data_IF_662775524778
#
_entry.id   IF_662775524778
#
_cell.length_a   1.000
_cell.length_b   1.000
_cell.length_c   1.000
_cell.angle_alpha   90.00
_cell.angle_beta   90.00
_cell.angle_gamma   90.00
#
_symmetry.space_group_name_H-M   'P 1'
#
loop_
_entity.id
_entity.type
_entity.pdbx_description
1 polymer ?
#
# COMPACT_ATOMS: atom_id res chain seq x y z
N UNK A 1 28.58 17.72 -14.31
CA UNK A 1 29.11 17.13 -13.12
C UNK A 1 28.81 18.43 -11.87
N UNK A 2 28.58 17.81 -10.74
CA UNK A 2 28.41 17.96 -9.14
C UNK A 2 29.50 18.74 -8.82
N UNK A 3 29.72 19.45 -8.51
CA UNK A 3 31.06 20.28 -6.82
C UNK A 3 30.88 19.43 -5.88
N UNK A 4 30.95 18.11 -5.84
CA UNK A 4 31.12 17.56 -4.69
C UNK A 4 32.53 17.65 -3.98
N UNK A 5 32.79 17.45 -2.51
CA UNK A 5 33.86 17.77 -2.33
C UNK A 5 34.46 16.15 -2.19
N UNK A 6 36.10 16.01 -2.77
CA UNK A 6 36.84 15.18 -2.80
C UNK A 6 35.91 13.72 -1.71
N UNK A 7 36.61 14.04 -0.52
CA UNK A 7 35.76 13.24 0.82
C UNK A 7 34.48 12.51 0.54
N UNK A 8 33.39 12.88 0.06
CA UNK A 8 32.15 12.46 0.15
C UNK A 8 31.74 11.52 -0.83
N UNK A 9 32.99 11.58 -2.00
CA UNK A 9 32.68 10.52 -2.81
C UNK A 9 33.16 8.81 -2.51
N UNK A 10 34.28 9.21 -1.25
CA UNK A 10 34.60 7.51 -0.34
C UNK A 10 33.44 7.58 0.88
N UNK A 11 32.77 8.77 1.04
CA UNK A 11 31.86 8.29 2.20
C UNK A 11 31.36 6.90 2.22
N UNK A 12 30.96 5.74 3.04
CA UNK A 12 30.01 4.71 3.00
C UNK A 12 28.69 5.26 2.45
N UNK A 13 28.18 4.03 1.94
CA UNK A 13 26.75 4.69 1.66
C UNK A 13 26.08 4.22 3.39
N UNK A 14 24.86 5.16 3.58
CA UNK A 14 24.42 4.64 4.89
C UNK A 14 23.59 3.36 5.24
N UNK A 15 23.68 3.14 6.11
CA UNK A 15 22.53 2.16 6.70
C UNK A 15 20.81 1.80 6.10
N UNK A 16 20.79 0.36 5.90
CA UNK A 16 19.81 -0.22 5.60
C UNK A 16 18.30 0.65 5.99
N UNK A 17 18.00 0.58 7.40
CA UNK A 17 17.49 1.21 8.10
C UNK A 17 17.28 2.66 8.12
N UNK A 18 18.29 3.53 7.99
CA UNK A 18 18.41 4.68 7.70
C UNK A 18 17.89 5.45 6.86
N UNK A 19 17.92 4.50 5.54
CA UNK A 19 17.56 4.56 4.66
C UNK A 19 15.32 4.64 4.25
N UNK A 20 15.11 3.57 4.97
CA UNK A 20 13.85 3.36 5.02
C UNK A 20 13.18 4.32 5.80
N UNK A 21 13.99 4.73 7.29
CA UNK A 21 12.85 5.84 7.77
C UNK A 21 13.66 7.26 7.21
N UNK A 22 14.29 7.59 6.44
CA UNK A 22 14.44 8.83 5.76
C UNK A 22 13.40 8.77 4.15
N UNK A 23 13.10 7.44 3.80
CA UNK A 23 11.90 7.08 2.74
C UNK A 23 10.66 7.60 3.44
N UNK A 24 10.64 7.13 5.02
CA UNK A 24 8.78 7.57 5.07
C UNK A 24 8.42 8.77 5.82
N UNK A 25 10.17 9.47 6.42
CA UNK A 25 10.07 10.54 6.39
C UNK A 25 9.63 11.97 5.35
N UNK A 26 10.45 11.71 4.09
CA UNK A 26 10.35 12.30 2.74
C UNK A 26 8.64 11.90 2.57
N UNK A 27 8.19 10.78 2.77
CA UNK A 27 6.74 10.73 2.56
C UNK A 27 5.68 11.50 2.87
N UNK A 28 5.87 11.40 4.56
CA UNK A 28 5.01 11.91 5.16
C UNK A 28 4.86 13.65 5.41
N UNK A 29 5.97 14.06 4.72
CA UNK A 29 6.14 15.53 4.60
C UNK A 29 5.76 16.24 3.39
N UNK A 30 6.02 15.13 2.21
CA UNK A 30 5.71 15.04 1.00
C UNK A 30 3.96 15.56 0.95
N UNK A 31 3.26 14.67 1.86
CA UNK A 31 2.04 14.26 1.93
C UNK A 31 1.39 15.27 2.45
N UNK A 32 2.02 15.87 3.36
CA UNK A 32 1.29 17.46 4.45
C UNK A 32 1.83 18.35 3.60
N UNK A 33 2.36 18.71 2.46
CA UNK A 33 2.71 19.66 1.59
C UNK A 33 1.86 19.38 0.45
N UNK A 34 1.56 18.53 0.18
CA UNK A 34 0.73 18.13 -1.04
C UNK A 34 -0.94 18.40 -0.47
N UNK A 35 -1.19 18.79 0.49
CA UNK A 35 -2.41 18.36 1.58
C UNK A 35 -2.25 20.08 1.37
N UNK A 36 -1.09 21.15 2.06
CA UNK A 36 -1.41 22.48 1.87
C UNK A 36 -1.60 22.90 0.62
N UNK A 37 -0.48 22.37 -0.50
CA UNK A 37 -1.06 23.25 -1.97
C UNK A 37 -2.35 22.60 -2.40
N UNK A 38 -2.89 21.34 -1.99
CA UNK A 38 -4.32 21.52 -2.56
C UNK A 38 -5.26 22.48 -1.98
N UNK A 39 -5.52 22.54 -1.04
CA UNK A 39 -6.23 23.54 0.34
C UNK A 39 -6.24 24.75 -0.37
N UNK A 40 -4.70 25.88 -1.01
CA UNK A 40 -4.23 26.69 -1.38
C UNK A 40 -4.50 26.96 -2.82
N UNK A 41 -5.00 25.52 -3.63
CA UNK A 41 -5.04 25.86 -4.72
C UNK A 41 -4.05 25.73 -6.11
N UNK A 42 -2.84 25.29 -4.91
CA UNK A 42 -1.98 25.16 -6.19
C UNK A 42 -1.47 23.54 -6.78
N UNK A 43 -0.65 23.55 -7.90
CA UNK A 43 0.18 22.60 -8.28
C UNK A 43 0.56 21.98 -7.27
N UNK A 44 0.92 20.37 -7.71
CA UNK A 44 1.33 19.83 -6.86
C UNK A 44 2.59 19.32 -7.43
N UNK A 45 3.86 18.92 -6.97
CA UNK A 45 5.27 19.20 -6.95
C UNK A 45 5.35 17.17 -7.17
N UNK A 46 6.48 17.39 -8.34
CA UNK A 46 6.83 15.68 -8.45
C UNK A 46 7.80 15.58 -7.46
N UNK A 47 7.94 14.37 -6.97
CA UNK A 47 8.84 14.38 -5.94
C UNK A 47 10.32 14.33 -5.98
N UNK A 48 10.95 14.27 -6.92
CA UNK A 48 12.42 14.54 -7.34
C UNK A 48 12.40 15.85 -6.97
N UNK A 49 11.68 16.64 -7.22
CA UNK A 49 11.74 18.20 -7.54
C UNK A 49 11.79 18.69 -5.70
N UNK A 50 10.43 17.76 -5.15
CA UNK A 50 10.03 18.19 -3.74
C UNK A 50 11.33 17.87 -3.15
N UNK A 51 12.07 16.63 -3.29
CA UNK A 51 13.51 16.59 -2.22
C UNK A 51 14.30 17.19 -2.48
N UNK A 52 14.48 17.81 -3.77
CA UNK A 52 15.73 18.90 -3.81
C UNK A 52 15.33 20.30 -2.99
N UNK A 53 14.19 20.69 -3.32
CA UNK A 53 13.62 21.82 -2.42
C UNK A 53 13.52 21.37 -0.91
N UNK A 54 12.83 20.61 -0.41
CA UNK A 54 12.97 20.07 1.02
C UNK A 54 14.45 20.49 1.50
N UNK A 55 15.73 19.55 0.81
CA UNK A 55 17.11 19.40 1.35
C UNK A 55 17.46 20.45 1.45
N UNK A 56 17.22 21.27 0.85
CA UNK A 56 17.69 22.90 0.24
C UNK A 56 16.87 24.27 1.28
N UNK A 57 15.95 23.23 1.67
CA UNK A 57 15.10 24.02 3.04
C UNK A 57 15.46 24.11 4.27
N UNK A 58 15.50 22.48 4.61
CA UNK A 58 16.39 22.31 5.79
C UNK A 58 18.07 22.37 5.79
N UNK A 59 18.91 22.70 5.21
CA UNK A 59 20.18 22.86 5.19
C UNK A 59 20.51 24.34 5.19
N UNK A 60 19.64 24.98 4.24
CA UNK A 60 20.38 26.66 3.81
C UNK A 60 20.99 26.64 3.06
N UNK A 61 22.20 25.85 2.99
CA UNK A 61 23.04 26.09 2.19
C UNK A 61 23.28 25.25 0.88
N UNK A 62 22.96 25.60 -0.08
CA UNK A 62 23.26 24.70 -1.88
C UNK A 62 24.18 23.28 -1.70
N UNK A 63 25.34 23.89 -1.40
CA UNK A 63 26.65 22.63 -1.71
C UNK A 63 26.01 21.62 -0.10
N UNK A 64 25.70 21.94 1.11
CA UNK A 64 24.98 20.69 1.84
C UNK A 64 23.86 20.15 1.35
N UNK A 65 22.60 20.57 0.61
CA UNK A 65 21.94 19.83 0.43
C UNK A 65 22.13 18.65 -0.79
N UNK A 66 23.19 19.37 -1.59
CA UNK A 66 23.89 18.21 -2.75
C UNK A 66 23.99 17.44 -2.23
N UNK A 67 25.50 17.51 -1.26
CA UNK A 67 25.50 16.50 -0.22
C UNK A 67 24.52 15.94 0.29
N UNK A 68 24.09 16.35 0.75
CA UNK A 68 22.64 15.32 1.48
C UNK A 68 21.99 14.66 0.62
N UNK A 69 21.73 15.44 -0.69
CA UNK A 69 21.46 14.53 -2.19
C UNK A 69 21.84 13.10 -2.79
N UNK A 70 23.25 13.61 -2.55
CA UNK A 70 24.33 12.57 -2.80
C UNK A 70 24.55 11.46 -1.68
N UNK A 71 24.30 11.80 -0.57
CA UNK A 71 24.49 10.62 0.35
C UNK A 71 22.87 9.24 0.10
N UNK A 72 21.78 10.21 0.55
CA UNK A 72 20.32 10.01 -0.40
C UNK A 72 20.56 8.84 -1.34
N UNK A 73 21.29 9.38 -2.74
CA UNK A 73 21.16 8.67 -3.75
C UNK A 73 21.93 7.38 -4.08
N UNK A 74 23.23 7.66 -3.59
CA UNK A 74 24.27 6.74 -3.33
C UNK A 74 23.90 5.45 -1.97
N UNK A 75 22.96 5.57 -0.75
CA UNK A 75 22.81 4.92 -0.47
C UNK A 75 21.12 4.08 -0.81
N UNK A 76 20.68 4.97 -1.79
CA UNK A 76 19.49 3.74 -2.25
C UNK A 76 20.14 3.72 -3.30
N UNK A 77 21.25 3.55 -3.95
CA UNK A 77 21.42 2.26 -5.16
C UNK A 77 22.42 1.11 -4.74
N UNK A 78 22.78 1.73 -3.33
CA UNK A 78 23.52 0.42 -2.67
C UNK A 78 22.62 -0.48 -2.48
N UNK A 79 21.29 0.26 -1.91
CA UNK A 79 20.40 -1.15 -1.13
C UNK A 79 19.58 -1.56 -2.27
N UNK A 80 19.37 -1.10 -3.38
CA UNK A 80 18.40 -1.66 -4.83
C UNK A 80 18.72 -2.79 -4.64
N UNK A 81 19.42 -3.11 -5.05
CA UNK A 81 19.42 -4.98 -5.30
C UNK A 81 18.94 -5.86 -4.15
N UNK A 82 18.75 -5.02 -3.20
CA UNK A 82 17.79 -5.81 -2.01
C UNK A 82 16.46 -6.34 -2.28
N UNK A 83 16.63 -5.17 -3.68
CA UNK A 83 14.89 -5.40 -3.82
C UNK A 83 13.72 -5.33 -3.14
N UNK A 84 13.87 -4.14 -1.97
CA UNK A 84 12.81 -3.71 -0.90
C UNK A 84 11.69 -2.55 -1.72
N UNK A 85 10.58 -3.28 -1.97
CA UNK A 85 8.92 -2.99 -2.58
C UNK A 85 9.03 -1.02 -2.23
N UNK A 86 9.27 -0.84 -1.13
CA UNK A 86 9.81 0.67 -0.64
C UNK A 86 10.72 1.37 -1.24
N UNK A 87 11.89 0.75 -1.50
CA UNK A 87 12.78 0.87 -1.96
C UNK A 87 12.74 1.17 -3.39
N UNK A 88 12.24 0.58 -4.36
CA UNK A 88 12.04 0.43 -5.44
C UNK A 88 11.30 1.05 -5.99
N UNK A 89 9.91 1.59 -5.10
CA UNK A 89 9.06 2.16 -5.61
C UNK A 89 9.04 3.97 -5.59
N UNK A 90 10.34 4.00 -3.88
CA UNK A 90 10.89 4.81 -4.01
C UNK A 90 11.48 5.72 -5.13
N UNK A 91 12.83 5.09 -5.45
CA UNK A 91 13.62 5.30 -6.84
C UNK A 91 12.74 5.39 -8.33
N UNK A 92 11.31 4.94 -8.24
CA UNK A 92 10.85 5.02 -9.47
C UNK A 92 9.85 6.61 -9.38
N UNK A 93 9.52 6.80 -7.96
CA UNK A 93 8.74 8.20 -7.73
C UNK A 93 10.32 9.18 -7.83
N UNK A 94 11.24 9.19 -7.53
CA UNK A 94 12.08 10.05 -7.33
C UNK A 94 13.27 10.59 -8.81
N UNK A 95 12.47 9.30 -10.23
CA UNK A 95 13.48 9.57 -11.58
C UNK A 95 14.73 8.94 -10.96
N UNK A 96 14.93 8.53 -9.96
CA UNK A 96 16.47 7.67 -10.20
C UNK A 96 16.76 6.58 -10.14
N UNK A 97 17.79 6.61 -10.90
CA UNK A 97 18.07 5.40 -12.02
C UNK A 97 17.10 4.30 -12.46
N UNK A 98 17.28 5.12 -14.05
CA UNK A 98 16.40 3.59 -14.90
C UNK A 98 17.41 2.76 -15.02
N UNK A 99 16.61 1.99 -15.24
CA UNK A 99 16.80 0.49 -15.99
C UNK A 99 16.32 0.68 -17.24
N UNK A 100 17.24 0.30 -18.45
CA UNK A 100 16.56 0.15 -19.55
C UNK A 100 15.59 -1.58 -19.69
N UNK A 101 15.34 -1.90 -18.74
CA UNK A 101 14.61 -3.45 -18.52
C UNK A 101 13.26 -2.92 -18.03
N UNK A 102 12.82 -1.38 -17.40
CA UNK A 102 11.68 -0.98 -16.98
C UNK A 102 11.41 0.49 -17.29
N UNK A 103 11.12 0.42 -18.33
CA UNK A 103 11.41 2.39 -19.02
C UNK A 103 10.07 3.04 -18.36
N UNK A 104 8.89 2.48 -17.57
CA UNK A 104 7.98 2.95 -17.41
C UNK A 104 8.32 3.84 -15.87
N UNK A 105 8.37 4.94 -16.77
CA UNK A 105 8.83 6.19 -15.69
C UNK A 105 7.45 6.45 -15.20
N UNK A 106 7.31 6.59 -13.38
CA UNK A 106 6.51 6.99 -12.97
C UNK A 106 6.07 8.21 -12.50
N UNK A 107 5.86 9.21 -13.77
CA UNK A 107 6.18 10.78 -13.88
C UNK A 107 4.69 11.06 -13.29
N UNK A 108 3.55 10.04 -12.88
CA UNK A 108 2.20 11.02 -12.39
C UNK A 108 2.21 10.98 -11.16
N UNK A 109 2.16 12.64 -10.46
CA UNK A 109 2.09 13.17 -9.57
C UNK A 109 0.62 12.65 -8.71
N UNK A 110 -0.40 11.98 -9.97
CA UNK A 110 -1.71 11.29 -9.53
C UNK A 110 -1.35 9.77 -8.64
N UNK A 111 -0.51 9.38 -9.32
CA UNK A 111 -0.51 7.57 -8.49
C UNK A 111 0.57 8.20 -7.60
N UNK A 112 1.30 9.17 -7.54
CA UNK A 112 2.11 8.96 -6.35
C UNK A 112 1.44 9.82 -5.21
N UNK A 113 0.05 10.45 -5.45
CA UNK A 113 -0.82 11.08 -4.77
C UNK A 113 -1.75 10.27 -3.69
N UNK A 114 -2.30 9.21 -4.81
CA UNK A 114 -2.93 7.89 -4.43
C UNK A 114 -2.02 6.88 -3.40
N UNK A 115 -1.10 6.72 -3.92
CA UNK A 115 0.16 5.77 -3.14
C UNK A 115 0.13 6.85 -1.77
N UNK A 116 0.32 7.80 -1.52
CA UNK A 116 0.68 8.59 -0.36
C UNK A 116 -0.79 8.41 0.48
N UNK A 117 -1.85 8.96 0.03
CA UNK A 117 -2.80 8.79 0.74
C UNK A 117 -3.41 7.20 1.16
N UNK A 118 -3.27 6.06 0.26
CA UNK A 118 -3.31 5.04 0.92
C UNK A 118 -2.55 4.71 1.78
N UNK A 119 -1.13 4.74 1.92
CA UNK A 119 -0.32 4.62 2.66
C UNK A 119 -0.11 5.08 3.62
N UNK A 120 -0.93 6.30 4.19
CA UNK A 120 -1.08 6.89 5.04
C UNK A 120 -2.56 6.54 6.29
N UNK A 121 -3.50 6.04 5.06
CA UNK A 121 -4.41 5.65 5.44
C UNK A 121 -4.45 3.57 6.17
N UNK A 122 -3.08 3.31 5.85
CA UNK A 122 -2.90 1.92 5.77
C UNK A 122 -1.72 2.17 7.41
N UNK A 123 -1.29 3.21 7.46
CA UNK A 123 -0.49 3.26 8.75
C UNK A 123 -1.52 3.42 10.04
N UNK A 124 -2.48 4.11 9.86
CA UNK A 124 -3.29 4.77 10.87
C UNK A 124 -4.89 3.66 11.26
N UNK A 125 -4.59 2.88 11.53
CA UNK A 125 -5.59 1.82 12.02
C UNK A 125 -6.89 2.68 12.59
N UNK A 126 -6.63 3.61 13.63
CA UNK A 126 -7.56 3.80 14.48
C UNK A 126 -8.82 4.50 14.16
N UNK A 127 -8.65 5.28 12.74
CA UNK A 127 -9.01 6.38 12.11
C UNK A 127 -10.30 5.81 11.22
N UNK A 128 -10.16 4.42 10.86
CA UNK A 128 -11.34 3.47 10.31
C UNK A 128 -12.09 2.67 10.79
N UNK A 129 -11.56 2.03 11.49
CA UNK A 129 -13.15 1.20 12.19
C UNK A 129 -13.59 1.97 13.33
N UNK A 130 -13.18 2.98 13.41
CA UNK A 130 -13.98 3.71 14.66
C UNK A 130 -14.69 4.43 14.21
N UNK A 131 -16.05 3.95 13.50
CA UNK A 131 -17.24 4.73 13.58
C UNK A 131 -17.68 3.85 14.58
N UNK A 132 -17.59 4.28 15.94
CA UNK A 132 -18.40 3.31 17.20
C UNK A 132 -20.02 3.34 17.21
N UNK A 133 -20.29 2.05 16.57
CA UNK A 133 -21.58 1.77 17.44
C UNK A 133 -22.21 0.87 17.86
N UNK A 134 -20.87 0.17 18.84
CA UNK A 134 -21.04 -0.71 19.52
C UNK A 134 -20.52 -0.80 21.08
N UNK A 135 -20.90 0.81 21.63
CA UNK A 135 -20.98 0.70 23.52
C UNK A 135 -21.60 -0.82 23.42
N UNK A 136 -21.36 -1.89 23.81
CA UNK A 136 -21.69 -3.32 24.26
C UNK A 136 -20.70 -3.71 25.13
N UNK A 137 -21.34 -4.32 26.50
CA UNK A 137 -20.20 -4.40 27.74
C UNK A 137 -19.54 -5.53 27.83
N UNK A 138 -18.20 -5.38 28.22
CA UNK A 138 -17.62 -6.55 28.91
C UNK A 138 -16.82 -7.66 27.16
N UNK A 139 -15.79 -6.33 27.01
CA UNK A 139 -14.58 -7.33 25.71
C UNK A 139 -13.42 -6.50 25.68
N UNK A 140 -11.83 -7.15 25.93
CA UNK A 140 -11.01 -6.76 25.74
C UNK A 140 -11.30 -5.86 24.21
N UNK A 141 -10.42 -4.84 23.65
CA UNK A 141 -10.21 -3.99 23.24
C UNK A 141 -9.13 -4.63 22.55
N UNK A 142 -8.90 -5.67 21.47
CA UNK A 142 -7.70 -6.07 20.96
C UNK A 142 -6.89 -5.01 19.86
N UNK A 143 -6.07 -4.26 20.73
CA UNK A 143 -5.39 -3.00 19.95
C UNK A 143 -4.36 -3.51 18.74
N UNK A 144 -5.09 -3.12 17.49
CA UNK A 144 -4.45 -4.14 16.21
C UNK A 144 -3.30 -3.43 16.21
N UNK A 145 -2.30 -4.31 16.89
CA UNK A 145 -1.00 -3.16 16.31
C UNK A 145 -0.18 -3.57 15.05
N UNK A 146 0.32 -2.54 14.77
CA UNK A 146 1.18 -2.91 13.43
C UNK A 146 2.78 -3.79 13.89
N UNK A 147 2.86 -4.66 12.92
CA UNK A 147 4.13 -5.23 13.22
C UNK A 147 4.82 -4.74 12.48
N UNK A 148 6.25 -4.84 13.07
CA UNK A 148 7.48 -4.61 12.27
C UNK A 148 8.57 -5.66 12.56
N UNK A 149 8.85 -5.71 11.43
CA UNK A 149 9.76 -7.06 11.12
C UNK A 149 11.01 -7.15 9.85
N UNK A 150 11.99 -7.26 10.28
CA UNK A 150 13.10 -6.77 8.90
C UNK A 150 13.18 -5.41 8.53
N UNK A 151 12.75 -4.35 9.02
CA UNK A 151 12.55 -3.10 8.03
C UNK A 151 11.03 -2.99 7.40
N UNK A 152 10.21 -4.07 7.32
CA UNK A 152 8.86 -4.03 6.82
C UNK A 152 7.73 -3.64 7.85
N UNK A 153 6.77 -2.94 7.62
CA UNK A 153 5.56 -2.39 8.36
C UNK A 153 4.72 -3.94 7.72
N UNK A 154 4.20 -4.41 8.40
CA UNK A 154 3.12 -5.51 8.64
C UNK A 154 1.51 -4.79 8.97
N UNK A 155 0.56 -5.09 8.33
CA UNK A 155 -0.38 -4.86 8.41
C UNK A 155 -1.84 -5.25 9.00
N UNK A 156 -2.72 -5.86 9.54
CA UNK A 156 -3.67 -6.44 9.55
C UNK A 156 -4.25 -6.88 8.74
N UNK A 157 -4.60 -7.70 7.87
CA UNK A 157 -4.83 -7.95 6.67
C UNK A 157 -6.80 -7.22 6.46
N UNK A 158 -7.61 -7.75 7.17
CA UNK A 158 -8.71 -6.74 7.28
C UNK A 158 -8.84 -5.18 7.07
N UNK A 159 -7.79 -4.88 7.98
CA UNK A 159 -7.53 -3.53 7.40
C UNK A 159 -6.92 -2.83 6.36
N UNK A 160 -6.16 -3.84 6.09
CA UNK A 160 -5.65 -4.15 4.68
C UNK A 160 -6.71 -3.92 3.15
N UNK A 161 -7.63 -5.02 3.35
CA UNK A 161 -8.87 -4.52 2.45
C UNK A 161 -9.71 -3.92 2.51
N UNK A 162 -10.09 -3.45 3.51
CA UNK A 162 -11.09 -2.36 4.05
C UNK A 162 -10.54 -0.99 3.04
N UNK A 163 -9.37 -0.89 3.77
CA UNK A 163 -8.93 0.37 3.65
C UNK A 163 -8.85 0.54 1.70
N UNK A 164 -8.35 -0.69 1.10
CA UNK A 164 -7.92 -0.86 -0.36
C UNK A 164 -9.71 -1.10 -0.69
N UNK A 165 -10.62 -1.64 -0.59
CA UNK A 165 -12.04 -1.20 -0.77
C UNK A 165 -12.29 -0.11 -0.66
N UNK A 166 -12.62 1.04 -0.05
CA UNK A 166 -13.09 1.90 -0.09
C UNK A 166 -12.28 3.03 -0.90
N UNK A 167 -11.40 2.80 -1.36
CA UNK A 167 -9.89 3.71 -2.06
C UNK A 167 -10.36 3.35 -3.25
N UNK A 168 -10.12 2.22 -3.40
CA UNK A 168 -9.44 1.82 -4.64
C UNK A 168 -10.51 0.56 -5.76
N UNK A 169 -10.86 -0.33 -4.67
CA UNK A 169 -11.40 -1.67 -5.40
C UNK A 169 -13.05 -1.34 -5.96
N UNK A 170 -14.29 -0.04 -5.37
CA UNK A 170 -14.46 0.36 -5.78
C UNK A 170 -15.04 0.92 -7.07
N UNK A 171 -13.66 1.34 -8.16
CA UNK A 171 -13.24 1.97 -9.74
C UNK A 171 -13.40 0.54 -10.42
N UNK A 172 -12.46 -0.67 -9.80
CA UNK A 172 -12.26 -1.40 -10.69
C UNK A 172 -13.54 -2.84 -10.93
N UNK A 173 -13.50 -3.23 -12.04
CA UNK A 173 -14.86 -4.46 -12.54
C UNK A 173 -14.56 -5.40 -11.42
N UNK A 174 -15.60 -5.95 -10.93
CA UNK A 174 -15.33 -6.81 -10.04
C UNK A 174 -14.39 -8.52 -9.89
N UNK A 175 -14.57 -8.43 -11.32
CA UNK A 175 -13.70 -9.79 -11.76
C UNK A 175 -12.27 -9.49 -11.36
N UNK A 176 -12.00 -8.20 -11.68
CA UNK A 176 -9.99 -7.42 -11.55
C UNK A 176 -10.31 -7.36 -10.01
N UNK A 177 -10.91 -6.45 -9.26
CA UNK A 177 -11.28 -6.51 -8.05
C UNK A 177 -10.67 -7.87 -7.23
N UNK A 178 -11.71 -8.76 -7.56
CA UNK A 178 -11.83 -10.68 -7.25
C UNK A 178 -9.91 -11.08 -7.40
N UNK A 179 -9.40 -10.83 -8.21
CA UNK A 179 -8.26 -11.14 -8.57
C UNK A 179 -7.30 -10.10 -7.40
N UNK A 180 -7.03 -8.99 -7.55
CA UNK A 180 -6.02 -8.23 -6.27
C UNK A 180 -6.14 -8.49 -4.97
N UNK A 181 -7.56 -9.27 -4.60
CA UNK A 181 -8.05 -9.24 -3.37
C UNK A 181 -7.09 -10.73 -3.12
N UNK A 182 -7.57 -11.77 -4.21
CA UNK A 182 -6.23 -13.00 -3.81
C UNK A 182 -4.89 -12.77 -4.59
N UNK A 183 -4.95 -12.09 -4.53
CA UNK A 183 -3.01 -11.58 -4.74
C UNK A 183 -3.23 -11.01 -3.12
N UNK A 184 -3.71 -10.09 -2.77
CA UNK A 184 -3.28 -9.81 -1.06
C UNK A 184 -3.15 -11.02 -0.10
N UNK A 185 -4.10 -11.74 -0.68
CA UNK A 185 -4.45 -13.18 0.35
C UNK A 185 -3.38 -13.99 -0.05
N UNK A 186 -2.72 -14.30 -1.27
CA UNK A 186 -1.58 -15.04 -1.41
C UNK A 186 0.02 -14.19 -1.01
N UNK A 187 -0.13 -12.68 -0.42
CA UNK A 187 1.16 -12.54 0.60
C UNK A 187 0.84 -12.12 2.09
N UNK A 188 -0.37 -12.84 2.20
CA UNK A 188 -0.83 -12.65 3.89
C UNK A 188 0.09 -14.01 4.62
N UNK A 189 0.83 -13.16 5.42
CA UNK A 189 1.33 -14.44 6.39
C UNK A 189 0.50 -13.94 8.30
N UNK A 190 1.01 -15.11 9.14
CA UNK A 190 -0.20 -15.41 10.08
C UNK A 190 0.68 -15.54 11.70
N UNK A 191 0.55 -14.67 12.75
CA UNK A 191 1.00 -14.40 13.60
C UNK A 191 0.14 -15.08 14.40
N UNK A 192 0.91 -16.56 15.42
CA UNK A 192 0.49 -17.12 16.43
C UNK A 192 0.86 -16.69 17.77
N UNK A 193 -0.13 -16.18 18.54
CA UNK A 193 0.25 -15.62 20.18
C UNK A 193 -0.17 -16.87 20.78
N UNK A 194 0.38 -18.06 21.44
CA UNK A 194 0.69 -18.75 22.56
C UNK A 194 1.48 -18.65 23.75
N UNK A 195 0.43 -19.10 24.87
CA UNK A 195 1.27 -19.01 26.31
C UNK A 195 1.83 -20.25 26.01
N UNK A 196 3.23 -20.46 26.63
CA UNK A 196 4.33 -21.61 26.38
C UNK A 196 3.63 -22.14 27.87
N UNK A 197 4.00 -23.63 28.00
CA UNK A 197 3.52 -24.03 29.21
C UNK A 197 4.51 -23.40 30.60
N UNK A 198 5.41 -22.53 30.43
CA UNK A 198 6.12 -22.03 31.03
C UNK A 198 5.38 -20.81 31.78
N UNK A 199 4.32 -20.42 31.49
CA UNK A 199 3.50 -18.90 31.29
C UNK A 199 3.94 -18.40 30.29
N UNK A 200 4.97 -18.01 29.71
CA UNK A 200 5.41 -17.41 29.14
C UNK A 200 4.59 -16.68 27.69
N UNK A 201 4.90 -16.00 27.42
CA UNK A 201 3.46 -15.74 25.95
C UNK A 201 4.39 -15.32 24.48
N UNK A 202 4.47 -16.22 23.93
CA UNK A 202 4.75 -16.58 22.77
C UNK A 202 4.71 -16.17 21.43
N UNK A 203 5.26 -15.20 20.69
CA UNK A 203 4.55 -15.02 19.52
C UNK A 203 5.63 -15.30 18.33
N UNK A 204 5.07 -16.01 17.46
CA UNK A 204 5.75 -16.40 16.38
C UNK A 204 4.96 -16.28 15.17
N UNK A 205 5.69 -15.40 14.08
CA UNK A 205 5.05 -14.71 12.86
C UNK A 205 5.80 -15.77 11.73
N UNK A 206 4.56 -16.45 11.07
CA UNK A 206 4.79 -17.13 9.64
C UNK A 206 4.44 -16.39 8.35
N UNK A 207 5.84 -16.13 7.56
CA UNK A 207 5.92 -15.49 6.51
C UNK A 207 4.93 -15.88 5.80
N UNK A 208 3.68 -15.97 4.64
CA UNK A 208 3.20 -16.79 3.32
C UNK A 208 4.39 -17.96 3.03
N UNK A 209 5.29 -17.80 2.45
CA UNK A 209 6.19 -18.86 2.00
C UNK A 209 6.71 -20.42 3.05
N UNK A 210 6.25 -19.57 4.40
CA UNK A 210 6.29 -20.81 5.22
C UNK A 210 5.09 -21.07 6.24
N UNK A 211 4.09 -20.83 5.31
CA UNK A 211 2.61 -20.74 6.26
C UNK A 211 2.12 -22.29 5.85
N UNK A 212 1.25 -23.23 6.75
CA UNK A 212 0.68 -24.41 6.94
C UNK A 212 -0.69 -24.75 6.15
N UNK A 213 -1.41 -26.03 5.63
CA UNK A 213 -2.34 -25.14 5.64
C UNK A 213 -3.37 -24.88 6.19
N UNK A 214 -3.28 -25.15 7.32
CA UNK A 214 -4.61 -24.48 8.59
C UNK A 214 -3.90 -22.98 8.22
N UNK A 215 -3.07 -22.55 8.60
CA UNK A 215 -2.78 -20.91 8.18
C UNK A 215 -3.44 -20.24 7.07
N UNK A 216 -3.26 -21.49 5.86
CA UNK A 216 -4.14 -20.69 5.10
C UNK A 216 -5.54 -21.03 5.35
N UNK A 217 -5.96 -21.59 5.99
CA UNK A 217 -7.38 -21.82 6.32
C UNK A 217 -7.64 -20.45 6.67
N UNK A 218 -6.84 -19.98 7.93
CA UNK A 218 -6.61 -19.03 8.87
C UNK A 218 -7.07 -17.34 7.82
N UNK A 219 -6.22 -17.27 7.16
CA UNK A 219 -6.08 -16.02 6.07
C UNK A 219 -7.41 -16.18 5.22
N UNK A 220 -8.23 -17.45 4.96
CA UNK A 220 -9.15 -17.39 4.39
C UNK A 220 -10.49 -16.54 4.95
N UNK A 221 -10.35 -17.27 6.04
CA UNK A 221 -11.54 -16.75 7.01
C UNK A 221 -11.52 -15.42 7.61
N UNK A 222 -10.27 -14.71 7.62
CA UNK A 222 -9.87 -13.39 7.84
C UNK A 222 -10.41 -12.54 6.88
N UNK A 223 -9.73 -13.06 5.59
CA UNK A 223 -10.04 -12.55 4.32
C UNK A 223 -11.98 -12.12 3.92
N UNK A 224 -12.73 -12.86 4.26
CA UNK A 224 -14.29 -13.56 4.43
C UNK A 224 -14.42 -12.11 5.04
N UNK A 225 -14.58 -12.72 6.18
CA UNK A 225 -14.75 -10.92 7.51
C UNK A 225 -14.32 -9.96 7.12
N UNK A 226 -13.48 -9.75 6.19
CA UNK A 226 -13.26 -8.20 5.50
C UNK A 226 -13.84 -7.78 4.32
N UNK A 227 -14.10 -8.74 3.97
CA UNK A 227 -15.13 -8.76 2.54
C UNK A 227 -16.73 -8.71 3.22
N UNK A 228 -16.89 -9.33 4.27
CA UNK A 228 -18.71 -9.60 4.40
C UNK A 228 -18.86 -8.69 5.48
N UNK A 229 -17.39 -7.36 5.56
CA UNK A 229 -17.87 -6.18 6.68
C UNK A 229 -18.55 -5.33 5.81
N UNK A 230 -20.21 -5.10 5.76
CA UNK A 230 -20.91 -3.89 5.18
C UNK A 230 -20.48 -2.72 5.28
N UNK A 231 -19.47 -2.74 4.63
CA UNK A 231 -19.54 -0.91 4.45
C UNK A 231 -20.92 -0.12 4.07
N UNK A 232 -21.37 0.75 5.17
CA UNK A 232 -22.65 0.89 5.08
C UNK A 232 -22.27 2.20 4.57
N UNK A 233 -21.90 2.40 3.23
CA UNK A 233 -22.06 3.27 1.94
C UNK A 233 -23.73 3.24 2.00
N UNK A 234 -23.85 4.60 2.41
CA UNK A 234 -25.87 5.29 2.66
C UNK A 234 -26.40 4.89 1.04
N UNK A 235 -26.40 4.44 0.62
CA UNK A 235 -27.84 4.07 -0.10
C UNK A 235 -28.62 3.75 0.56
N UNK A 236 -29.66 4.74 0.74
CA UNK A 236 -31.36 4.77 1.49
C UNK A 236 -31.83 4.46 -0.19
N UNK A 237 -31.85 2.95 0.06
CA UNK A 237 -32.86 2.64 -1.06
C UNK A 237 -33.87 1.24 -0.83
N UNK A 238 -35.22 1.65 -0.75
CA UNK A 238 -36.34 1.26 0.24
C UNK A 238 -36.52 0.15 0.47
N UNK A 239 -36.29 -0.92 1.36
CA UNK A 239 -36.83 -2.30 1.57
C UNK A 239 -37.54 -2.97 0.52
N UNK A 240 -37.24 -3.92 -0.34
CA UNK A 240 -38.03 -5.00 -1.01
C UNK A 240 -38.68 -5.82 -0.28
N UNK A 241 -39.91 -5.54 -0.06
CA UNK A 241 -40.89 -6.63 0.41
C UNK A 241 -40.64 -8.14 0.85
N UNK A 242 -40.86 -8.78 1.59
CA UNK A 242 -41.00 -9.89 2.26
C UNK A 242 -41.42 -10.59 1.28
N UNK A 243 -41.00 -12.00 0.02
CA UNK A 243 -41.74 -13.12 -0.24
C UNK A 243 -41.21 -14.12 0.22
N UNK A 244 -42.46 -14.86 1.23
CA UNK A 244 -42.28 -15.82 1.43
C UNK A 244 -41.60 -17.12 0.86
N UNK A 245 -40.69 -17.74 1.12
CA UNK A 245 -40.69 -19.55 0.55
C UNK A 245 -40.18 -19.97 -0.61
N UNK A 246 -39.17 -21.10 -0.48
CA UNK A 246 -39.55 -22.12 -0.78
C UNK A 246 -37.91 -22.83 0.18
N UNK A 247 -38.16 -23.92 0.76
CA UNK A 247 -36.67 -24.99 1.12
C UNK A 247 -35.67 -25.13 0.03
N UNK A 248 -34.39 -25.54 1.22
CA UNK A 248 -34.36 -26.72 0.82
C UNK A 248 -32.44 -27.06 0.10
N UNK A 249 -31.35 -26.89 1.04
CA UNK A 249 -30.04 -27.78 1.05
C UNK A 249 -29.42 -27.30 2.62
N UNK A 250 -29.36 -28.25 3.33
CA UNK A 250 -29.02 -28.27 4.07
C UNK A 250 -27.27 -29.01 3.98
N UNK A 251 -26.30 -27.56 3.86
CA UNK A 251 -24.95 -27.65 3.96
C UNK A 251 -24.75 -28.26 5.16
N UNK A 252 -23.90 -29.48 5.46
CA UNK A 252 -23.62 -30.03 6.70
C UNK A 252 -22.57 -28.69 7.54
N UNK A 253 -22.81 -28.39 8.39
CA UNK A 253 -21.95 -27.73 9.22
C UNK A 253 -20.68 -28.53 8.97
N UNK A 254 -19.01 -28.20 8.79
CA UNK A 254 -18.10 -28.26 8.79
C UNK A 254 -17.63 -27.99 10.15
N UNK A 255 -17.82 -29.30 10.77
CA UNK A 255 -17.29 -29.25 12.09
C UNK A 255 -16.04 -28.80 12.49
N UNK A 256 -15.35 -27.64 13.12
CA UNK A 256 -14.01 -26.89 13.37
C UNK A 256 -13.40 -28.08 14.39
N UNK A 257 -12.17 -28.33 13.40
CA UNK A 257 -10.93 -29.28 14.31
C UNK A 257 -11.38 -28.42 15.79
N UNK A 258 -10.67 -29.51 16.72
CA UNK A 258 -9.95 -28.49 18.22
C UNK A 258 -9.07 -27.63 18.07
N UNK A 259 -10.34 -26.56 18.59
CA UNK A 259 -8.90 -25.29 18.86
C UNK A 259 -8.18 -25.47 19.47
N UNK A 260 -6.60 -25.60 19.76
CA UNK A 260 -6.12 -25.77 20.71
C UNK A 260 -5.87 -24.63 21.49
N UNK A 261 -6.65 -25.23 22.38
CA UNK A 261 -7.16 -24.13 23.72
C UNK A 261 -6.01 -22.91 23.95
N UNK A 262 -6.05 -21.87 23.70
CA UNK A 262 -5.08 -20.39 24.22
C UNK A 262 -4.43 -20.03 22.89
N UNK A 263 -4.47 -20.74 21.65
CA UNK A 263 -3.74 -20.11 20.77
C UNK A 263 -4.48 -18.74 19.50
N UNK A 264 -4.12 -17.44 19.96
CA UNK A 264 -4.95 -16.63 19.20
C UNK A 264 -3.87 -16.46 17.95
N UNK A 265 -4.71 -16.17 17.02
CA UNK A 265 -3.94 -16.33 15.20
C UNK A 265 -4.33 -14.92 14.70
N UNK A 266 -3.60 -14.11 14.24
CA UNK A 266 -3.91 -12.93 13.69
C UNK A 266 -3.29 -12.67 12.12
N UNK A 267 -3.71 -12.05 11.23
CA UNK A 267 -3.12 -12.49 9.89
C UNK A 267 -2.82 -11.13 9.75
N UNK A 268 -1.40 -10.93 9.18
CA UNK A 268 -0.67 -9.64 8.31
C UNK A 268 -0.50 -9.66 7.23
N UNK A 269 -0.40 -8.72 6.48
CA UNK A 269 0.34 -8.68 4.68
C UNK A 269 1.16 -7.52 4.82
N UNK A 270 2.44 -7.45 4.07
CA UNK A 270 3.17 -6.60 3.90
C UNK A 270 2.28 -5.35 3.22
N UNK A 271 3.15 -4.15 3.90
CA UNK A 271 2.10 -2.88 3.52
C UNK A 271 2.99 -1.90 2.37
N UNK A 272 3.89 -2.86 1.72
CA UNK A 272 4.87 -2.35 0.53
C UNK A 272 4.49 -3.26 -0.43
N UNK A 273 4.77 -3.80 0.19
CA UNK A 273 4.08 -5.10 -0.97
C UNK A 273 2.06 -4.68 -1.73
N UNK A 274 1.65 -4.41 -0.65
CA UNK A 274 0.20 -4.24 -1.34
C UNK A 274 0.02 -2.92 -2.00
N UNK A 275 0.91 -1.82 -1.56
CA UNK A 275 0.77 -0.56 -1.93
C UNK A 275 1.95 -0.81 -3.80
N UNK A 276 2.77 -1.85 -3.57
CA UNK A 276 3.39 -2.03 -4.79
C UNK A 276 2.65 -2.60 -6.19
N UNK A 277 1.36 -3.76 -5.31
CA UNK A 277 0.53 -3.89 -6.12
C UNK A 277 -0.35 -2.99 -6.61
N UNK A 278 -0.73 -2.12 -5.81
CA UNK A 278 -2.25 -1.17 -6.21
C UNK A 278 -1.23 0.08 -7.13
N UNK A 279 -0.02 0.33 -7.33
CA UNK A 279 0.85 0.99 -8.48
C UNK A 279 0.82 0.41 -9.65
N UNK A 280 0.48 -1.15 -9.80
CA UNK A 280 0.75 -1.61 -10.82
C UNK A 280 -0.52 -1.65 -11.23
N UNK A 281 -1.81 -1.63 -10.75
CA UNK A 281 -3.12 -1.21 -11.19
C UNK A 281 -3.50 0.04 -11.91
N UNK A 282 -2.54 0.65 -10.77
CA UNK A 282 -3.11 2.24 -11.14
C UNK A 282 -2.49 2.51 -12.64
N UNK A 283 -1.13 2.14 -13.18
CA UNK A 283 -0.44 2.31 -14.36
C UNK A 283 -1.39 1.53 -15.08
N UNK A 284 -1.55 0.38 -15.18
CA UNK A 284 -2.34 -0.75 -15.98
C UNK A 284 -3.67 0.15 -16.64
N UNK A 285 -4.21 0.62 -15.54
CA UNK A 285 -5.41 1.57 -15.51
C UNK A 285 -5.44 2.64 -16.35
N UNK A 286 -4.41 3.68 -16.14
CA UNK A 286 -4.08 4.69 -17.00
C UNK A 286 -3.68 4.50 -18.50
N UNK A 287 -3.02 3.41 -18.51
CA UNK A 287 -2.93 3.23 -19.96
C UNK A 287 -3.99 2.92 -21.19
N UNK A 288 -4.85 1.83 -19.93
CA UNK A 288 -6.11 1.48 -20.80
C UNK A 288 -7.07 2.57 -21.56
N UNK A 289 -7.23 3.90 -20.18
CA UNK A 289 -7.98 4.87 -20.66
C UNK A 289 -7.12 5.52 -21.61
N UNK A 290 -5.54 6.03 -21.46
CA UNK A 290 -5.14 6.60 -22.68
C UNK A 290 -5.25 6.06 -24.18
N UNK A 291 -4.75 4.70 -23.95
CA UNK A 291 -5.33 4.01 -25.18
C UNK A 291 -6.82 4.37 -25.70
N UNK A 292 -7.54 3.96 -24.77
CA UNK A 292 -9.05 4.34 -25.42
C UNK A 292 -9.61 5.75 -25.76
N UNK A 293 -9.23 6.92 -25.12
CA UNK A 293 -8.98 8.06 -25.89
C UNK A 293 -8.42 8.13 -27.18
N UNK A 294 -7.02 7.88 -27.43
CA UNK A 294 -6.50 7.84 -28.28
C UNK A 294 -7.52 7.03 -29.53
N UNK A 295 -7.76 5.90 -29.39
CA UNK A 295 -9.04 4.92 -30.42
C UNK A 295 -10.46 6.20 -30.39
N UNK A 296 -10.87 6.48 -29.65
CA UNK A 296 -12.08 7.47 -29.27
C UNK A 296 -11.52 8.59 -30.43
N UNK A 297 -10.34 9.28 -29.51
CA UNK A 297 -9.96 10.35 -31.01
C UNK A 297 -9.99 10.28 -32.34
N UNK A 298 -9.20 8.94 -32.74
CA UNK A 298 -9.41 8.88 -34.18
C UNK A 298 -10.56 8.29 -34.65
N UNK A 299 -11.24 8.00 -33.95
CA UNK A 299 -12.49 7.41 -34.60
C UNK A 299 -13.48 8.63 -34.77
N UNK A 300 -13.22 9.92 -34.02
CA UNK A 300 -13.84 10.87 -34.09
C UNK A 300 -13.19 11.99 -35.60
N UNK A 301 -12.01 11.15 -35.43
CA UNK A 301 -11.20 12.50 -36.79
C UNK A 301 -11.96 11.65 -38.02
N UNK A 302 -13.47 12.11 -38.43
CA UNK A 302 -13.55 12.35 -39.66
C UNK A 302 -13.01 12.48 -41.21
N UNK A 303 -12.44 13.41 -40.53
CA UNK A 303 -11.62 14.35 -41.88
C UNK A 303 -10.37 13.97 -42.02
N UNK A 304 -9.72 12.98 -41.04
CA UNK A 304 -8.38 12.75 -41.98
C UNK A 304 -7.51 13.83 -41.29
N UNK A 305 -7.39 14.94 -40.95
CA UNK A 305 -6.32 15.97 -40.45
C UNK A 305 -5.86 15.32 -39.24
N UNK A 306 -4.81 14.77 -39.35
CA UNK A 306 -4.09 14.16 -38.45
C UNK A 306 -2.97 15.57 -37.79
N UNK A 307 -3.35 15.92 -36.86
CA UNK A 307 -2.81 16.64 -36.07
C UNK A 307 -1.82 15.76 -35.69
N UNK A 308 -1.05 15.11 -35.39
CA UNK A 308 0.07 14.27 -34.42
C UNK A 308 1.33 14.41 -34.92
N UNK A 309 1.81 15.59 -35.00
CA UNK A 309 3.24 15.86 -35.33
C UNK A 309 4.15 14.73 -34.15
N UNK A 310 4.67 13.73 -34.59
CA UNK A 310 5.59 12.81 -33.76
C UNK A 310 6.51 13.65 -33.28
N UNK A 311 6.94 14.26 -32.14
CA UNK A 311 7.90 15.11 -31.08
C UNK A 311 8.46 13.69 -30.20
#
# INVERSE_FOLDING_TARGET
MVNLPSGIIETPPREFEWLLEKIDDIYNKKLEADNTDRNDGLRLQPLGEFVIEQLLFNHGLRRLAEVHLFDLLASLKHHLRKKHPKMVIFARFLDAYYSTKTPEKLDNINILQVYLIVRDQLLHITKNIVNEDKQDQDGQQVDQKLLHQDGQTYIPIEHAVVTMRYTYLSFLPPRKASLYVKTIESMAGVQAIFTSPDGKVVQEFRPPNKASTGDRMTVRIAMRNAMLTKIDAEEEEPAPKKKKGKKGRKEKPIEPEPEEAGVQKQVFVDMDLVLGKLIKVLISRERYIEEKLKQMFIEGDTDGERYIEEK
#
